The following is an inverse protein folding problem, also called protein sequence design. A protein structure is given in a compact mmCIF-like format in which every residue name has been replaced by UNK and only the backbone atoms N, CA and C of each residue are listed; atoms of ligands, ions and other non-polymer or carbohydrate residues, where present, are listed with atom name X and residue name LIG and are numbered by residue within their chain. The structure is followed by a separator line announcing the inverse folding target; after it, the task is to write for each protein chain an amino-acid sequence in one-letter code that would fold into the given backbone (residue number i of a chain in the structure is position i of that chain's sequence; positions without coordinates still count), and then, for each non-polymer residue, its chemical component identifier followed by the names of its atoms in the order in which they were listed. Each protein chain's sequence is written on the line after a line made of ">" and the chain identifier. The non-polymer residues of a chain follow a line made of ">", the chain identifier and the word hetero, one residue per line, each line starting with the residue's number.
data_IF_634389878634
#
_entry.id   IF_634389878634
#
_cell.length_a   1.000
_cell.length_b   1.000
_cell.length_c   1.000
_cell.angle_alpha   90.00
_cell.angle_beta   90.00
_cell.angle_gamma   90.00
#
_symmetry.space_group_name_H-M   'P 1'
#
loop_
_entity.id
_entity.type
_entity.pdbx_description
1 polymer ?
#
# COMPACT_ATOMS: atom_id res chain seq x y z
N UNK A 1 6.23 13.00 -28.13
CA UNK A 1 6.03 11.67 -27.35
C UNK A 1 6.83 12.11 -25.83
N UNK A 2 5.72 12.56 -24.71
CA UNK A 2 6.82 12.94 -23.72
C UNK A 2 6.87 11.67 -22.89
N UNK A 3 7.99 11.07 -22.16
CA UNK A 3 8.36 10.07 -21.42
C UNK A 3 7.43 9.99 -20.67
N UNK A 4 6.49 9.05 -20.19
CA UNK A 4 5.66 8.81 -18.99
C UNK A 4 6.55 8.70 -17.94
N UNK A 5 6.33 9.40 -17.13
CA UNK A 5 6.95 10.18 -15.92
C UNK A 5 6.36 8.29 -15.00
N UNK A 6 7.53 7.93 -14.74
CA UNK A 6 7.32 6.59 -13.60
C UNK A 6 6.94 7.08 -12.13
N UNK A 7 5.71 6.65 -12.35
CA UNK A 7 5.28 6.96 -10.91
C UNK A 7 6.38 6.17 -9.85
N UNK A 8 6.40 7.47 -8.27
CA UNK A 8 7.43 7.25 -7.54
C UNK A 8 7.04 5.59 -7.06
N UNK A 9 7.64 4.61 -6.50
CA UNK A 9 7.50 3.51 -5.65
C UNK A 9 8.51 3.04 -4.62
N UNK A 10 7.91 3.00 -3.70
CA UNK A 10 9.01 2.36 -2.85
C UNK A 10 8.82 0.76 -2.86
N UNK A 11 9.90 -0.19 -1.92
CA UNK A 11 10.14 -1.06 -1.65
C UNK A 11 10.60 -1.61 -0.62
N UNK A 12 10.09 -2.55 0.34
CA UNK A 12 10.73 -2.65 1.15
C UNK A 12 10.95 -4.39 1.27
N UNK A 13 11.57 -5.24 2.15
CA UNK A 13 11.76 -6.45 2.22
C UNK A 13 10.97 -7.11 3.62
N UNK A 14 10.46 -7.92 3.83
CA UNK A 14 9.77 -8.88 4.99
C UNK A 14 9.74 -10.06 4.77
N UNK A 15 10.21 -11.21 6.19
CA UNK A 15 10.53 -12.47 6.15
C UNK A 15 9.56 -13.11 5.72
N UNK A 16 9.14 -14.27 4.88
CA UNK A 16 8.06 -14.89 4.62
C UNK A 16 7.63 -15.20 6.65
N UNK A 17 7.79 -15.49 7.59
CA UNK A 17 7.81 -15.79 8.78
C UNK A 17 7.39 -14.07 9.51
N UNK A 18 7.21 -12.80 9.01
CA UNK A 18 6.72 -12.01 9.76
C UNK A 18 5.44 -11.92 10.40
N UNK A 19 5.37 -11.60 11.14
CA UNK A 19 3.91 -11.60 11.78
C UNK A 19 2.89 -10.07 11.70
N UNK A 20 1.93 -10.36 11.67
CA UNK A 20 0.94 -9.35 10.94
C UNK A 20 1.66 -7.63 11.65
N UNK A 21 1.85 -7.58 12.15
CA UNK A 21 2.33 -6.25 13.26
C UNK A 21 3.86 -5.83 12.80
N UNK A 22 4.72 -6.95 12.39
CA UNK A 22 5.88 -6.77 11.64
C UNK A 22 5.21 -6.08 10.03
N UNK A 23 4.42 -7.09 9.23
CA UNK A 23 4.10 -6.50 8.23
C UNK A 23 3.39 -4.97 8.08
N UNK A 24 2.26 -4.74 9.33
CA UNK A 24 1.77 -3.44 9.37
C UNK A 24 3.18 -2.62 9.38
N UNK A 25 3.97 -2.72 10.07
CA UNK A 25 4.97 -1.64 10.20
C UNK A 25 5.96 -1.23 9.32
N UNK A 26 6.44 -2.38 8.61
CA UNK A 26 7.27 -2.27 7.15
C UNK A 26 6.32 -1.99 6.24
N UNK A 27 5.06 -2.10 6.04
CA UNK A 27 4.06 -1.18 4.90
C UNK A 27 4.15 -0.13 5.51
N UNK A 28 4.11 0.66 6.61
CA UNK A 28 4.34 1.58 7.04
C UNK A 28 5.07 2.84 6.19
N UNK A 29 6.03 2.06 6.69
CA UNK A 29 7.64 2.40 6.29
C UNK A 29 7.90 2.18 4.86
N UNK A 30 7.17 1.26 3.96
CA UNK A 30 7.24 1.93 2.82
C UNK A 30 6.24 2.79 2.07
N UNK A 31 5.29 3.31 2.57
CA UNK A 31 4.77 4.27 1.93
C UNK A 31 5.19 5.57 2.45
N UNK A 32 5.53 5.55 3.35
CA UNK A 32 6.51 6.66 3.60
C UNK A 32 7.70 7.22 3.28
N UNK A 33 8.34 6.43 2.35
CA UNK A 33 9.46 6.31 1.27
C UNK A 33 9.01 6.44 -0.17
N UNK A 34 7.62 6.44 -0.32
CA UNK A 34 7.12 7.24 -1.80
C UNK A 34 7.02 8.27 -1.75
N UNK A 35 7.82 9.41 -2.04
CA UNK A 35 7.93 10.84 -2.20
C UNK A 35 7.26 10.99 -3.58
N UNK A 36 6.80 12.12 -3.94
CA UNK A 36 5.73 13.12 -3.04
C UNK A 36 4.33 12.63 -2.26
N UNK A 37 4.53 11.39 -1.99
CA UNK A 37 2.94 10.77 -1.79
C UNK A 37 2.56 11.43 -0.28
N UNK A 38 3.09 11.85 0.59
CA UNK A 38 3.06 12.52 2.31
C UNK A 38 2.08 13.95 1.90
N UNK A 39 3.13 14.45 1.10
CA UNK A 39 2.44 15.79 0.39
C UNK A 39 1.24 16.10 0.08
N UNK A 40 0.95 15.24 -1.12
CA UNK A 40 0.22 14.94 -1.94
C UNK A 40 -1.46 14.24 -0.92
N UNK A 41 -1.05 13.57 -0.06
CA UNK A 41 -1.75 12.89 0.68
C UNK A 41 -2.94 14.17 1.83
N UNK A 42 -2.13 15.61 2.28
CA UNK A 42 -2.55 16.91 2.80
C UNK A 42 -3.78 16.84 2.59
N UNK A 43 -3.49 17.69 1.03
CA UNK A 43 -4.72 18.29 0.12
C UNK A 43 -6.08 17.11 -0.53
N UNK A 44 -5.65 15.79 0.13
CA UNK A 44 -7.12 15.45 -0.66
C UNK A 44 -8.56 14.99 0.40
N UNK A 45 -9.31 15.25 -0.02
CA UNK A 45 -10.37 14.86 0.38
C UNK A 45 -10.98 13.83 0.57
N UNK A 46 -10.46 12.97 -0.25
CA UNK A 46 -10.97 11.66 -0.40
C UNK A 46 -9.83 10.65 -1.00
N UNK A 47 -9.38 9.23 -0.36
CA UNK A 47 -8.62 8.65 -0.93
C UNK A 47 -9.75 7.11 -1.23
N UNK A 48 -9.23 6.61 -2.25
CA UNK A 48 -9.86 4.95 -2.60
C UNK A 48 -8.56 3.90 -2.31
N UNK A 49 -8.52 3.15 -1.72
CA UNK A 49 -7.73 2.25 -1.39
C UNK A 49 -8.42 0.80 -2.04
N UNK A 50 -7.82 0.84 -3.22
CA UNK A 50 -7.83 -0.60 -4.05
C UNK A 50 -7.09 -2.11 -3.32
N UNK A 51 -7.74 -2.75 -2.76
CA UNK A 51 -7.39 -4.03 -2.34
C UNK A 51 -7.65 -4.79 -3.40
N UNK A 52 -7.01 -6.26 -3.01
CA UNK A 52 -7.60 -7.47 -4.11
C UNK A 52 -8.17 -8.36 -3.18
N UNK A 53 -9.27 -8.19 -2.11
CA UNK A 53 -9.78 -9.12 -1.69
C UNK A 53 -10.73 -9.83 -1.87
N UNK A 54 -10.43 -10.89 -0.92
CA UNK A 54 -11.32 -12.13 -1.06
C UNK A 54 -10.45 -13.17 -2.26
N UNK A 55 -9.72 -12.59 -2.77
CA UNK A 55 -8.98 -13.33 -4.30
C UNK A 55 -7.98 -14.73 -3.33
N UNK A 56 -8.87 -16.00 -3.99
CA UNK A 56 -8.27 -16.88 -3.61
C UNK A 56 -6.87 -17.14 -4.21
N UNK A 57 -6.32 -16.39 -4.61
CA UNK A 57 -5.42 -16.88 -6.16
C UNK A 57 -4.23 -16.38 -5.59
N UNK A 58 -3.20 -17.64 -5.67
CA UNK A 58 -2.20 -17.08 -5.85
C UNK A 58 -0.99 -17.02 -6.89
N UNK A 59 -1.59 -15.71 -7.13
CA UNK A 59 -0.39 -14.98 -8.82
C UNK A 59 1.31 -14.71 -8.46
N UNK A 60 1.80 -15.56 -8.97
CA UNK A 60 3.21 -15.66 -8.74
C UNK A 60 3.95 -15.06 -10.22
N UNK A 61 4.68 -13.83 -10.02
CA UNK A 61 5.33 -12.86 -11.10
C UNK A 61 7.04 -13.75 -10.70
N UNK A 62 7.41 -14.60 -11.51
CA UNK A 62 8.97 -15.08 -11.28
C UNK A 62 8.98 -16.11 -10.08
N UNK A 63 7.81 -16.78 -9.56
CA UNK A 63 7.76 -17.55 -8.37
C UNK A 63 7.36 -16.62 -6.91
N UNK A 64 6.85 -15.44 -7.45
CA UNK A 64 7.17 -14.70 -5.88
C UNK A 64 5.57 -14.08 -5.89
N UNK A 65 4.72 -14.27 -4.85
CA UNK A 65 3.57 -13.92 -4.59
C UNK A 65 3.23 -12.33 -5.02
N UNK A 66 2.27 -11.82 -5.76
CA UNK A 66 2.20 -9.55 -6.08
C UNK A 66 1.15 -9.71 -5.35
N UNK A 67 0.03 -10.04 -5.04
CA UNK A 67 -1.00 -9.15 -4.84
C UNK A 67 -1.05 -8.99 -3.14
N UNK A 68 -1.96 -7.70 -3.20
CA UNK A 68 -2.10 -7.51 -1.85
C UNK A 68 -3.63 -7.66 -1.48
N UNK A 69 -3.22 -9.03 -0.94
CA UNK A 69 -4.50 -10.04 -0.32
C UNK A 69 -4.67 -10.05 0.97
N UNK A 70 -3.87 -9.33 1.76
CA UNK A 70 -3.33 -9.46 2.92
C UNK A 70 -3.94 -8.42 4.10
N UNK A 71 -4.68 -8.63 4.94
CA UNK A 71 -5.55 -7.56 5.60
C UNK A 71 -4.72 -6.88 6.52
N UNK A 72 -3.20 -7.61 7.07
CA UNK A 72 -2.40 -6.57 7.63
C UNK A 72 -1.33 -5.79 7.04
N UNK A 73 -1.87 -5.78 5.52
CA UNK A 73 -1.17 -5.07 4.79
C UNK A 73 -2.11 -3.91 4.61
N UNK A 74 -3.40 -4.28 4.41
CA UNK A 74 -4.28 -2.88 4.49
C UNK A 74 -4.22 -2.60 5.55
N UNK A 75 -4.41 -2.83 6.49
CA UNK A 75 -3.97 -1.80 8.10
C UNK A 75 -3.30 -0.94 7.66
N UNK A 76 -1.85 -1.54 7.76
CA UNK A 76 -0.62 -0.63 7.40
C UNK A 76 -0.56 0.61 6.93
N UNK A 77 -1.36 0.21 5.24
CA UNK A 77 -1.75 1.40 4.33
C UNK A 77 -2.55 2.34 4.91
N UNK A 78 -3.84 1.61 5.49
CA UNK A 78 -4.67 2.96 6.44
C UNK A 78 -4.26 3.96 7.33
N UNK A 79 -3.17 3.18 8.33
CA UNK A 79 -2.45 4.02 8.89
C UNK A 79 -1.04 4.97 8.68
N UNK A 80 -0.58 4.37 7.72
CA UNK A 80 0.49 5.19 6.91
C UNK A 80 0.03 6.12 6.50
N UNK A 81 -1.48 6.47 6.21
CA UNK A 81 -1.72 7.04 5.31
C UNK A 81 -2.86 8.33 6.30
N UNK A 82 -3.03 7.79 7.55
CA UNK A 82 -3.75 8.56 8.65
C UNK A 82 -2.52 9.71 9.33
N UNK A 83 -1.51 8.91 9.37
CA UNK A 83 0.01 9.98 9.62
C UNK A 83 -0.50 11.40 8.52
N UNK A 84 -0.87 11.29 7.93
CA UNK A 84 -0.56 12.46 6.86
C UNK A 84 -2.13 13.25 6.46
N UNK A 85 -3.29 12.61 6.84
CA UNK A 85 -4.75 12.92 5.83
C UNK A 85 -5.85 12.86 6.91
N UNK A 86 -6.62 13.62 6.87
CA UNK A 86 -8.25 13.30 7.49
C UNK A 86 -8.68 13.15 6.85
N UNK A 87 -8.66 12.94 5.04
CA UNK A 87 -9.25 12.46 4.07
C UNK A 87 -10.73 11.19 4.48
N UNK A 88 -11.74 11.36 3.72
CA UNK A 88 -12.28 10.34 3.48
C UNK A 88 -11.37 8.82 3.00
N UNK A 89 -11.25 7.87 3.59
CA UNK A 89 -10.77 6.35 3.09
C UNK A 89 -12.10 5.12 2.75
N UNK A 90 -11.68 5.23 1.41
CA UNK A 90 -12.63 4.39 1.04
C UNK A 90 -11.68 3.13 0.77
N UNK A 91 -12.00 2.14 1.45
CA UNK A 91 -11.70 0.54 1.22
C UNK A 91 -12.55 -0.28 0.53
N UNK A 92 -12.08 -1.04 -0.85
CA UNK A 92 -12.76 -1.77 -2.09
C UNK A 92 -12.16 -2.50 -2.66
N UNK A 93 -12.81 -3.44 -3.21
CA UNK A 93 -12.38 -3.79 -4.50
C UNK A 93 -13.95 -4.13 -5.72
N UNK A 94 -13.35 -4.17 -6.73
CA UNK A 94 -14.24 -3.61 -7.74
C UNK A 94 -14.90 -5.06 -8.32
#
# INVERSE_FOLDING_TARGET
>A
MTAAQREPVATVRCPPSASNRQVVERTEEAVARVAPLPERLREARTIAVKINAGVPRLVLTEGRQTELTEPAVVEGVIRALRRHTEAEILVGDA
#
